data_IF_786029553833
#
_entry.id   IF_786029553833
#
_cell.length_a   1.000
_cell.length_b   1.000
_cell.length_c   1.000
_cell.angle_alpha   90.00
_cell.angle_beta   90.00
_cell.angle_gamma   90.00
#
_symmetry.space_group_name_H-M   'P 1'
#
loop_
_entity.id
_entity.type
_entity.pdbx_description
1 polymer ?
#
# COMPACT_ATOMS: atom_id res chain seq x y z
N UNK A 1 0.39 19.82 0.66
CA UNK A 1 1.02 18.86 -0.30
C UNK A 1 2.16 18.41 0.56
N UNK A 2 2.33 17.33 1.60
CA UNK A 2 3.13 16.37 2.19
C UNK A 2 2.99 14.67 1.94
N UNK A 3 2.33 14.20 0.99
CA UNK A 3 1.61 13.00 1.03
C UNK A 3 3.16 11.77 1.37
N UNK A 4 4.60 12.63 0.98
CA UNK A 4 5.80 11.65 1.28
C UNK A 4 6.38 11.96 2.60
N UNK A 5 5.90 13.07 3.11
CA UNK A 5 6.47 13.43 4.55
C UNK A 5 5.73 12.60 6.00
N UNK A 6 4.99 11.69 5.99
CA UNK A 6 4.59 10.93 7.00
C UNK A 6 5.29 9.06 6.50
N UNK A 7 6.07 8.85 8.11
CA UNK A 7 6.90 8.28 8.08
C UNK A 7 6.67 7.13 7.11
N UNK A 8 5.42 6.07 8.02
CA UNK A 8 4.68 4.95 8.04
C UNK A 8 4.16 4.81 6.09
N UNK A 9 3.66 6.63 5.71
CA UNK A 9 3.01 6.04 3.89
C UNK A 9 4.87 5.66 3.54
N UNK A 10 5.69 6.24 3.08
CA UNK A 10 7.25 6.15 3.09
C UNK A 10 7.68 4.34 3.42
N UNK A 11 7.43 4.13 4.44
CA UNK A 11 7.28 2.75 4.57
C UNK A 11 6.27 1.36 3.93
N UNK A 12 4.96 1.80 4.08
CA UNK A 12 4.17 1.17 3.03
C UNK A 12 4.71 1.17 1.81
N UNK A 13 5.17 1.75 1.03
CA UNK A 13 5.16 2.23 -0.68
C UNK A 13 6.75 1.33 -0.62
N UNK A 14 8.05 1.86 0.33
CA UNK A 14 8.61 0.73 0.07
C UNK A 14 8.86 -0.84 0.45
N UNK A 15 8.09 -1.01 1.17
CA UNK A 15 7.22 -2.37 1.27
C UNK A 15 6.57 -3.25 -0.03
N UNK A 16 5.79 -2.11 -0.72
CA UNK A 16 4.93 -2.15 -2.05
C UNK A 16 5.45 -2.61 -3.09
N UNK A 17 6.79 -1.74 -3.00
CA UNK A 17 8.00 -1.75 -4.27
C UNK A 17 8.52 -2.94 -4.79
N UNK A 18 9.02 -3.55 -3.54
CA UNK A 18 9.59 -4.95 -4.23
C UNK A 18 8.57 -6.22 -3.98
N UNK A 19 7.49 -6.18 -3.50
CA UNK A 19 6.82 -7.58 -3.38
C UNK A 19 5.20 -6.75 -3.20
N UNK A 20 4.43 -7.36 -4.02
CA UNK A 20 2.83 -6.95 -3.75
C UNK A 20 2.56 -7.19 -1.87
N UNK A 21 1.54 -6.84 -1.30
CA UNK A 21 1.40 -6.67 -0.35
C UNK A 21 -0.17 -6.78 0.41
N UNK A 22 -0.79 -7.51 1.12
CA UNK A 22 -1.87 -7.44 1.47
C UNK A 22 -2.00 -6.63 3.21
N UNK A 23 -3.09 -5.75 3.28
CA UNK A 23 -3.39 -5.16 4.47
C UNK A 23 -2.89 -6.17 6.05
N UNK A 24 -2.80 -6.91 6.25
CA UNK A 24 -2.49 -7.78 6.93
C UNK A 24 -1.19 -7.79 7.19
N UNK A 25 -0.35 -8.42 6.11
CA UNK A 25 0.56 -8.16 6.01
C UNK A 25 1.58 -6.69 6.48
N UNK A 26 1.26 -5.38 5.79
CA UNK A 26 1.77 -4.60 5.85
C UNK A 26 1.14 -4.19 7.27
N UNK A 27 0.18 -4.18 8.11
CA UNK A 27 0.21 -3.86 9.49
C UNK A 27 0.96 -5.29 10.57
N UNK A 28 1.08 -6.32 9.99
CA UNK A 28 1.98 -7.26 10.99
C UNK A 28 3.85 -6.63 10.72
N UNK A 29 4.12 -6.13 9.38
CA UNK A 29 5.45 -5.70 9.28
C UNK A 29 5.42 -4.04 10.25
N UNK A 30 4.59 -2.99 9.92
CA UNK A 30 4.78 -2.23 10.68
C UNK A 30 4.02 -1.84 12.16
N UNK A 31 3.61 -2.74 12.56
CA UNK A 31 2.82 -2.39 14.30
C UNK A 31 1.92 -1.52 13.63
N UNK A 32 0.99 -1.16 12.80
CA UNK A 32 -0.33 -0.63 12.74
C UNK A 32 -1.44 -0.86 12.99
N UNK A 33 -2.62 0.17 13.39
CA UNK A 33 -3.75 -0.39 13.57
C UNK A 33 -4.07 -0.59 11.92
N UNK A 34 -5.50 -0.88 11.68
CA UNK A 34 -6.49 -1.17 10.71
C UNK A 34 -6.67 0.24 10.14
N UNK A 35 -7.35 0.61 11.34
CA UNK A 35 -7.66 2.38 10.68
C UNK A 35 -6.73 3.41 9.95
N UNK A 36 -5.09 3.61 10.79
CA UNK A 36 -4.20 3.90 10.89
C UNK A 36 -3.54 3.51 9.03
N UNK A 37 -3.59 2.26 9.12
CA UNK A 37 -2.97 2.05 7.87
C UNK A 37 -3.68 2.39 6.58
N UNK A 38 -5.66 1.88 7.01
CA UNK A 38 -6.52 2.31 5.74
C UNK A 38 -6.73 3.92 5.36
N UNK A 39 -5.83 4.93 6.37
CA UNK A 39 -6.17 6.04 6.20
C UNK A 39 -4.55 6.39 5.06
N UNK A 40 -3.60 6.02 5.73
CA UNK A 40 -2.38 5.70 4.61
C UNK A 40 -2.58 5.76 3.32
N UNK A 41 -3.11 4.05 3.45
CA UNK A 41 -3.58 3.73 1.66
C UNK A 41 -3.83 4.11 1.29
N UNK A 42 -5.59 4.52 1.33
CA UNK A 42 -6.23 5.56 0.58
C UNK A 42 -6.12 6.89 0.51
N UNK A 43 -5.09 7.55 1.07
CA UNK A 43 -3.85 8.74 0.69
C UNK A 43 -2.91 8.48 -0.12
N UNK A 44 -2.23 7.31 -0.03
CA UNK A 44 -1.29 6.79 -0.91
C UNK A 44 -1.98 6.92 -2.57
N UNK A 45 -3.20 5.87 -2.42
CA UNK A 45 -4.13 5.58 -3.86
C UNK A 45 -4.55 7.14 -4.43
N UNK A 46 -4.95 7.96 -3.81
CA UNK A 46 -5.83 9.46 -3.75
C UNK A 46 -4.57 9.61 -4.84
N UNK A 47 -3.01 9.75 -4.53
CA UNK A 47 -2.13 10.92 -4.99
C UNK A 47 -1.04 9.49 -5.96
N UNK A 48 -1.85 8.47 -6.62
CA UNK A 48 -1.61 8.16 -7.75
C UNK A 48 0.22 6.93 -7.45
N UNK A 49 0.30 7.13 -6.02
CA UNK A 49 1.34 6.48 -5.50
C UNK A 49 1.32 5.08 -5.46
N UNK A 50 0.22 4.13 -4.89
CA UNK A 50 -0.02 2.92 -4.86
C UNK A 50 -1.44 2.82 -5.46
N UNK A 51 -1.36 1.28 -5.55
CA UNK A 51 -2.34 0.70 -6.49
C UNK A 51 -2.84 -0.48 -5.85
N UNK A 52 -3.77 -1.35 -6.00
CA UNK A 52 -3.71 -2.45 -5.81
C UNK A 52 -4.63 -3.77 -6.67
N UNK A 53 -4.55 -4.72 -6.86
CA UNK A 53 -5.43 -5.44 -7.21
C UNK A 53 -6.66 -6.47 -6.45
N UNK A 54 -7.22 -7.15 -6.66
CA UNK A 54 -8.48 -8.12 -6.15
C UNK A 54 -8.23 -9.45 -6.70
N UNK A 55 -8.10 -9.96 -5.54
CA UNK A 55 -8.17 -11.90 -5.60
C UNK A 55 -9.32 -11.98 -5.10
N UNK A 56 -9.84 -13.07 -5.52
CA UNK A 56 -11.43 -13.91 -5.17
C UNK A 56 -10.59 -15.69 -4.38
N UNK A 57 -10.69 -15.29 -3.42
CA UNK A 57 -9.99 -16.90 -2.60
C UNK A 57 -11.43 -17.72 -2.56
N UNK A 58 -11.76 -18.54 -3.42
CA UNK A 58 -12.84 -19.23 -3.71
C UNK A 58 -12.50 -20.47 -2.76
N UNK A 59 -12.06 -21.08 -1.74
CA UNK A 59 -11.88 -21.70 -0.97
C UNK A 59 -12.57 -21.05 0.73
N UNK A 60 -12.09 -20.00 0.81
CA UNK A 60 -12.45 -19.18 2.16
C UNK A 60 -13.60 -18.19 1.65
N UNK A 61 -13.62 -18.15 0.37
CA UNK A 61 -15.01 -16.60 -0.20
C UNK A 61 -14.97 -15.52 0.60
N UNK A 62 -13.47 -15.51 0.84
CA UNK A 62 -12.83 -13.94 0.57
C UNK A 62 -12.16 -13.40 -0.47
N UNK A 63 -12.31 -11.60 -0.58
CA UNK A 63 -11.85 -10.88 -1.56
C UNK A 63 -10.22 -10.23 -0.40
N UNK A 64 -9.37 -10.88 -1.10
CA UNK A 64 -8.24 -10.07 -0.91
C UNK A 64 -7.83 -8.95 -1.90
N UNK A 65 -7.08 -8.08 -1.32
CA UNK A 65 -6.70 -6.60 -1.73
C UNK A 65 -5.18 -6.89 -2.02
N UNK A 66 -4.38 -6.92 -2.90
CA UNK A 66 -3.03 -6.52 -2.75
C UNK A 66 -2.29 -5.36 -3.20
N UNK A 67 -2.01 -4.57 -2.44
CA UNK A 67 -1.22 -3.21 -2.86
C UNK A 67 -0.02 -3.66 -3.34
N UNK A 68 0.65 -2.61 -4.21
CA UNK A 68 1.91 -2.66 -5.18
C UNK A 68 1.74 -0.83 -5.38
N UNK A 69 3.31 -0.28 -5.65
CA UNK A 69 3.69 0.49 -5.76
C UNK A 69 3.52 1.30 -7.06
N UNK A 70 3.38 1.89 -7.60
CA UNK A 70 2.90 2.02 -9.30
C UNK A 70 4.04 2.37 -9.72
N UNK A 71 4.57 1.81 -10.60
CA UNK A 71 5.56 2.08 -11.60
C UNK A 71 5.86 3.32 -12.81
N UNK A 72 6.59 4.34 -12.00
CA UNK A 72 6.64 5.51 -12.43
C UNK A 72 6.97 6.60 -11.26
N UNK A 73 7.27 6.10 -10.19
CA UNK A 73 8.06 6.73 -9.03
C UNK A 73 9.20 7.09 -9.23
N UNK A 74 10.19 5.89 -10.23
CA UNK A 74 11.44 5.98 -10.60
C UNK A 74 11.60 6.98 -12.00
N UNK A 75 10.99 7.91 -12.71
CA UNK A 75 10.93 8.46 -13.44
C UNK A 75 10.24 9.93 -13.13
N UNK A 76 10.68 10.04 -12.29
CA UNK A 76 10.54 11.95 -11.95
C UNK A 76 11.81 12.23 -11.95
N UNK A 77 12.17 13.28 -12.83
CA UNK A 77 13.18 13.65 -13.53
C UNK A 77 13.85 14.51 -11.97
N UNK A 78 15.67 14.26 -12.09
CA UNK A 78 16.25 14.75 -10.96
C UNK A 78 16.47 16.28 -10.92
#
# INVERSE_FOLDING_TARGET
MKVLGHPDRLKILALCLTKERTSRELREKLGLSKPLLIVNIKKLINAGLLEYRVEYDEERMIIRKYYRTKKGLTDMPR
#
